data_IF_464645618778
#
_entry.id   IF_464645618778
#
_cell.length_a   1.000
_cell.length_b   1.000
_cell.length_c   1.000
_cell.angle_alpha   90.00
_cell.angle_beta   90.00
_cell.angle_gamma   90.00
#
_symmetry.space_group_name_H-M   'P 1'
#
loop_
_entity.id
_entity.type
_entity.pdbx_description
1 polymer ?
#
# COMPACT_ATOMS: atom_id res chain seq x y z
N UNK A 1 18.39 -10.33 11.71
CA UNK A 1 16.92 -9.85 11.69
C UNK A 1 16.87 -8.24 11.11
N UNK A 2 18.18 -7.66 10.72
CA UNK A 2 18.49 -6.14 10.39
C UNK A 2 17.93 -5.88 8.68
N UNK A 3 18.10 -7.06 7.81
CA UNK A 3 17.22 -7.07 6.33
C UNK A 3 15.68 -7.07 6.18
N UNK A 4 14.73 -7.30 7.48
CA UNK A 4 13.53 -7.90 8.02
C UNK A 4 13.17 -6.10 8.60
N UNK A 5 13.98 -5.66 9.11
CA UNK A 5 13.51 -4.30 10.14
C UNK A 5 13.82 -3.06 8.95
N UNK A 6 14.70 -3.34 7.79
CA UNK A 6 15.11 -2.01 7.01
C UNK A 6 14.05 -2.09 5.94
N UNK A 7 13.40 -3.35 5.35
CA UNK A 7 13.08 -3.57 4.42
C UNK A 7 11.15 -3.62 4.21
N UNK A 8 10.49 -4.11 5.97
CA UNK A 8 9.28 -4.46 6.37
C UNK A 8 8.66 -4.20 7.27
N UNK A 9 9.81 -4.10 8.51
CA UNK A 9 8.99 -3.77 10.06
C UNK A 9 9.23 -2.26 9.86
N UNK A 10 10.21 -1.52 9.46
CA UNK A 10 11.05 -0.09 10.13
C UNK A 10 9.53 0.64 8.99
N UNK A 11 9.27 0.20 7.23
CA UNK A 11 8.77 1.05 6.75
C UNK A 11 6.88 1.28 7.40
N UNK A 12 6.47 -0.03 7.32
CA UNK A 12 5.12 -0.39 7.57
C UNK A 12 4.94 0.41 9.21
N UNK A 13 5.89 0.55 9.96
CA UNK A 13 5.57 1.51 11.68
C UNK A 13 5.72 2.46 11.04
N UNK A 14 6.29 2.95 9.98
CA UNK A 14 6.22 4.43 9.98
C UNK A 14 5.72 5.29 9.14
N UNK A 15 4.81 4.05 8.25
CA UNK A 15 3.02 4.43 8.07
C UNK A 15 2.09 4.24 8.88
N UNK A 16 2.21 3.84 9.72
CA UNK A 16 1.31 3.44 10.45
C UNK A 16 0.30 2.60 10.17
N UNK A 17 1.07 1.54 9.08
CA UNK A 17 0.05 0.19 8.54
C UNK A 17 0.28 -0.80 9.90
N UNK A 18 -0.31 -1.12 10.66
CA UNK A 18 -0.30 -2.16 11.73
C UNK A 18 -0.48 -3.21 11.43
N UNK A 19 -1.13 -3.51 10.56
CA UNK A 19 -1.35 -5.10 10.27
C UNK A 19 -0.26 -5.65 9.28
N UNK A 20 0.79 -4.64 8.76
CA UNK A 20 1.65 -4.80 7.77
C UNK A 20 3.08 -4.94 8.37
N UNK A 21 3.62 -5.63 8.01
CA UNK A 21 5.24 -5.31 8.14
C UNK A 21 6.21 -6.55 9.63
N UNK A 22 4.82 -7.87 9.63
CA UNK A 22 5.05 -8.33 10.65
C UNK A 22 4.35 -9.74 10.58
N UNK A 23 4.71 -10.92 11.12
CA UNK A 23 3.94 -12.25 11.10
C UNK A 23 2.96 -12.53 12.07
N UNK A 24 3.01 -11.55 13.22
CA UNK A 24 1.85 -11.79 14.53
C UNK A 24 0.73 -12.03 13.73
N UNK A 25 -0.48 -12.59 14.68
CA UNK A 25 -1.56 -12.37 14.74
C UNK A 25 -2.20 -11.14 14.60
N UNK A 26 -3.04 -11.59 13.38
CA UNK A 26 -3.73 -9.71 13.09
C UNK A 26 -3.02 -9.19 11.88
N UNK A 27 -1.98 -10.25 11.37
CA UNK A 27 -1.47 -9.62 10.22
C UNK A 27 -2.13 -9.70 9.04
N UNK A 28 -2.12 -8.94 7.63
CA UNK A 28 -2.49 -9.21 7.02
C UNK A 28 -1.49 -10.51 6.37
N UNK A 29 -2.08 -11.36 5.73
CA UNK A 29 -1.66 -12.91 5.23
C UNK A 29 -0.64 -12.16 3.89
N UNK A 30 0.38 -11.13 4.37
CA UNK A 30 1.36 -10.75 3.46
C UNK A 30 3.04 -11.72 3.34
N UNK A 31 3.15 -12.50 2.71
CA UNK A 31 4.45 -13.45 3.39
C UNK A 31 5.44 -13.33 1.52
N UNK A 32 6.49 -13.43 1.81
CA UNK A 32 7.62 -13.80 1.37
C UNK A 32 8.04 -14.79 1.77
N UNK A 33 8.67 -15.54 1.26
CA UNK A 33 9.37 -16.96 1.33
C UNK A 33 10.60 -17.10 0.74
N UNK A 34 11.64 -16.95 0.87
CA UNK A 34 12.73 -17.17 0.21
C UNK A 34 13.81 -18.48 0.25
N UNK A 35 14.02 -19.14 -1.18
CA UNK A 35 15.31 -20.22 -0.73
C UNK A 35 16.89 -19.96 -0.77
N UNK A 36 17.29 -20.59 0.57
CA UNK A 36 18.38 -20.30 0.84
C UNK A 36 19.41 -20.07 0.03
N UNK A 37 20.30 -19.11 -0.48
CA UNK A 37 21.16 -19.49 -1.48
C UNK A 37 22.37 -18.51 -0.81
N UNK A 38 23.99 -19.24 -1.50
CA UNK A 38 24.97 -18.49 -1.07
C UNK A 38 25.09 -16.77 -1.97
N UNK A 39 24.49 -16.86 -2.55
CA UNK A 39 24.14 -15.58 -3.35
C UNK A 39 23.10 -14.76 -2.74
N UNK A 40 23.08 -13.96 -1.94
CA UNK A 40 22.23 -13.12 -1.02
C UNK A 40 21.61 -12.23 -1.80
N UNK A 41 22.19 -11.73 -3.19
CA UNK A 41 21.51 -11.14 -4.32
C UNK A 41 20.75 -11.48 -5.03
N UNK A 42 21.07 -12.94 -5.67
CA UNK A 42 19.96 -13.91 -6.12
C UNK A 42 18.99 -14.42 -5.39
N UNK A 43 19.61 -14.66 -3.99
CA UNK A 43 18.16 -14.95 -3.14
C UNK A 43 17.02 -14.39 -3.25
N UNK A 44 17.07 -12.89 -2.90
CA UNK A 44 16.37 -11.52 -2.68
C UNK A 44 15.97 -11.37 -3.97
N UNK A 45 16.47 -11.68 -5.24
CA UNK A 45 15.95 -11.45 -6.56
C UNK A 45 14.50 -11.92 -7.30
N UNK A 46 15.21 -13.65 -6.54
CA UNK A 46 13.87 -14.43 -7.24
C UNK A 46 13.19 -15.33 -5.67
N UNK A 47 12.17 -14.64 -5.10
CA UNK A 47 11.24 -15.26 -3.79
C UNK A 47 10.41 -16.81 -4.58
N UNK A 48 10.74 -17.53 -3.58
CA UNK A 48 10.69 -18.75 -4.08
C UNK A 48 8.92 -18.60 -3.86
N UNK A 49 8.20 -18.60 -2.84
CA UNK A 49 6.98 -18.14 -2.37
C UNK A 49 6.58 -16.51 -2.05
N UNK A 50 5.03 -16.13 -2.59
CA UNK A 50 4.76 -14.88 -2.90
C UNK A 50 3.26 -14.86 -2.09
N UNK A 51 2.60 -14.93 -0.77
CA UNK A 51 1.44 -14.56 -0.52
C UNK A 51 0.64 -13.11 -0.37
N UNK A 52 -0.17 -12.51 -0.76
CA UNK A 52 -0.53 -11.40 -0.95
C UNK A 52 -2.53 -11.58 -0.29
N UNK A 53 -2.56 -11.17 0.59
CA UNK A 53 -3.64 -10.93 1.60
C UNK A 53 -4.21 -12.65 1.50
N UNK A 54 -3.08 -13.42 1.95
CA UNK A 54 -3.69 -14.91 2.08
C UNK A 54 -3.51 -15.76 0.56
N UNK A 55 -3.71 -14.98 -0.43
CA UNK A 55 -4.29 -15.36 -1.79
C UNK A 55 -2.21 -16.19 -2.49
N UNK A 56 -2.23 -16.90 -2.59
CA UNK A 56 -0.32 -17.46 -3.28
C UNK A 56 -0.53 -17.02 -5.02
N UNK A 57 0.53 -15.69 -5.17
CA UNK A 57 0.44 -15.25 -6.31
C UNK A 57 1.70 -15.51 -6.75
N UNK A 58 2.94 -15.94 -6.06
CA UNK A 58 3.99 -16.40 -7.04
C UNK A 58 4.63 -17.56 -6.34
N UNK A 59 4.73 -18.94 -7.16
CA UNK A 59 4.86 -20.45 -6.68
C UNK A 59 6.25 -21.17 -7.37
N UNK A 60 7.04 -21.14 -7.14
CA UNK A 60 8.49 -21.72 -7.55
C UNK A 60 8.99 -20.74 -8.00
N UNK A 61 9.08 -19.18 -8.04
CA UNK A 61 9.60 -18.58 -8.27
C UNK A 61 8.98 -17.81 -9.45
N UNK A 62 7.75 -18.29 -9.70
CA UNK A 62 7.41 -18.08 -10.92
C UNK A 62 5.70 -17.24 -10.63
N UNK A 63 5.30 -15.99 -11.35
CA UNK A 63 4.21 -15.43 -11.27
C UNK A 63 2.83 -16.31 -11.36
N UNK A 64 2.05 -16.78 -10.48
CA UNK A 64 0.80 -17.91 -10.90
C UNK A 64 -0.68 -16.29 -11.11
N UNK A 65 -0.98 -15.50 -10.37
CA UNK A 65 -1.52 -14.38 -9.96
C UNK A 65 -1.43 -13.04 -9.69
N UNK A 66 -2.08 -12.53 -10.89
CA UNK A 66 -2.15 -10.79 -10.17
C UNK A 66 -3.05 -10.06 -9.66
N UNK A 67 -3.71 -10.38 -8.71
CA UNK A 67 -4.89 -9.60 -8.69
C UNK A 67 -4.96 -8.39 -8.14
N UNK A 68 -5.57 -8.16 -8.18
CA UNK A 68 -6.03 -6.12 -7.76
C UNK A 68 -5.68 -5.87 -6.35
N UNK A 69 -4.79 -4.94 -6.38
CA UNK A 69 -4.50 -4.51 -4.62
C UNK A 69 -5.51 -3.78 -4.66
N UNK A 70 -5.82 -3.21 -3.06
CA UNK A 70 -6.30 -2.08 -2.12
C UNK A 70 -5.66 -1.12 -2.27
N UNK A 71 -6.37 -0.09 -2.67
CA UNK A 71 -5.86 1.32 -2.45
C UNK A 71 -6.07 2.16 -0.90
N UNK A 72 -4.83 2.05 -0.28
CA UNK A 72 -4.50 2.56 1.30
C UNK A 72 -4.95 4.11 1.34
N UNK A 73 -5.78 4.54 1.97
CA UNK A 73 -6.25 5.95 1.45
C UNK A 73 -6.70 6.41 3.35
N UNK A 74 -6.06 7.73 3.59
CA UNK A 74 -6.90 8.29 4.84
C UNK A 74 -8.03 9.28 4.43
N UNK A 75 -9.11 8.99 5.19
CA UNK A 75 -9.84 10.52 4.83
C UNK A 75 -10.38 11.21 6.37
N UNK A 76 -9.41 12.41 6.46
CA UNK A 76 -9.11 13.12 7.64
C UNK A 76 -10.37 14.11 7.11
N UNK A 77 -11.56 15.07 8.63
CA UNK A 77 -12.21 15.57 8.26
C UNK A 77 -11.68 17.17 7.29
N UNK A 78 -12.12 18.32 6.81
CA UNK A 78 -11.58 19.35 6.67
C UNK A 78 -12.70 20.06 7.31
N UNK A 79 -12.14 21.50 7.16
CA UNK A 79 -13.41 22.74 7.14
C UNK A 79 -14.36 23.07 5.94
N UNK A 80 -15.66 22.79 5.91
CA UNK A 80 -16.19 22.96 4.78
C UNK A 80 -15.55 25.16 4.31
N UNK A 81 -15.55 25.71 5.52
CA UNK A 81 -15.36 27.00 5.29
C UNK A 81 -14.49 27.62 4.23
N UNK A 82 -13.97 26.41 4.02
CA UNK A 82 -12.24 26.77 2.97
C UNK A 82 -13.01 26.73 1.25
N UNK A 83 -13.94 25.63 1.51
CA UNK A 83 -14.81 25.40 -0.07
C UNK A 83 -14.82 26.81 -1.15
N UNK A 84 -15.65 28.14 -0.57
CA UNK A 84 -15.64 28.87 -1.37
C UNK A 84 -14.41 29.53 -2.15
N UNK A 85 -13.34 29.96 -1.54
CA UNK A 85 -12.13 30.10 -1.67
C UNK A 85 -10.70 29.04 -2.61
N UNK A 86 -11.39 27.78 -2.12
CA UNK A 86 -10.98 26.93 -3.05
C UNK A 86 -11.71 27.04 -4.54
N UNK A 87 -12.95 27.20 -4.78
CA UNK A 87 -13.49 27.25 -5.96
C UNK A 87 -13.24 28.57 -6.93
N UNK A 88 -13.35 29.47 -6.20
CA UNK A 88 -12.44 30.67 -6.60
C UNK A 88 -11.20 30.55 -7.23
N UNK A 89 -10.28 30.31 -6.47
CA UNK A 89 -9.13 30.20 -6.82
C UNK A 89 -9.01 28.81 -8.09
N UNK A 90 -9.86 28.12 -8.17
CA UNK A 90 -10.17 27.22 -9.33
C UNK A 90 -10.12 28.08 -10.44
N UNK A 91 -11.70 28.72 -10.43
CA UNK A 91 -12.14 29.07 -11.53
C UNK A 91 -11.16 30.43 -12.30
N UNK A 92 -10.43 31.37 -11.04
CA UNK A 92 -9.48 32.28 -11.99
C UNK A 92 -8.04 31.55 -12.33
N UNK A 93 -7.52 30.20 -11.92
CA UNK A 93 -6.30 29.33 -12.36
C UNK A 93 -6.38 28.35 -12.88
N UNK A 94 -7.38 27.78 -12.67
CA UNK A 94 -7.23 26.23 -13.04
C UNK A 94 -7.99 26.39 -14.30
N UNK A 95 -7.17 25.43 -15.18
CA UNK A 95 -7.70 24.68 -16.94
C UNK A 95 -9.23 23.73 -16.01
N UNK A 96 -9.36 23.29 -14.97
CA UNK A 96 -10.41 22.33 -14.70
C UNK A 96 -11.22 22.86 -13.47
N UNK A 97 -12.70 22.68 -13.65
CA UNK A 97 -13.51 23.04 -12.53
C UNK A 97 -13.18 22.19 -11.58
N UNK A 98 -13.22 22.81 -10.23
CA UNK A 98 -13.24 22.55 -9.05
C UNK A 98 -13.60 21.37 -8.93
N UNK A 99 -15.44 20.84 -9.33
CA UNK A 99 -16.27 19.63 -9.34
C UNK A 99 -15.64 18.60 -10.00
N UNK A 100 -14.62 18.81 -10.77
CA UNK A 100 -14.44 17.55 -11.68
C UNK A 100 -12.72 17.53 -10.86
N UNK A 101 -12.30 17.86 -9.82
CA UNK A 101 -11.09 17.62 -9.37
C UNK A 101 -10.80 16.50 -8.23
N UNK A 102 -11.47 16.39 -7.37
CA UNK A 102 -11.57 15.13 -6.54
C UNK A 102 -11.90 14.16 -7.13
N UNK A 103 -11.10 12.98 -6.19
CA UNK A 103 -11.30 12.04 -7.12
C UNK A 103 -12.30 10.83 -6.62
N UNK A 104 -12.93 10.36 -7.76
CA UNK A 104 -14.68 9.76 -6.93
C UNK A 104 -14.49 8.28 -7.22
N UNK A 105 -15.79 7.37 -5.99
CA UNK A 105 -15.48 5.84 -6.81
C UNK A 105 -14.41 5.27 -6.39
N UNK A 106 -13.43 5.83 -4.95
CA UNK A 106 -12.81 4.47 -4.21
C UNK A 106 -13.48 3.47 -3.62
N UNK A 107 -13.25 2.66 -3.97
CA UNK A 107 -14.06 1.31 -3.24
C UNK A 107 -13.65 0.84 -1.87
N UNK A 108 -12.10 1.07 -2.13
CA UNK A 108 -11.64 0.74 -0.31
C UNK A 108 -11.78 1.83 0.55
N UNK A 109 -12.02 1.35 1.88
CA UNK A 109 -12.56 1.61 2.79
C UNK A 109 -11.34 2.52 3.66
N UNK A 110 -11.50 3.96 4.43
CA UNK A 110 -10.29 4.42 4.49
C UNK A 110 -9.92 3.81 5.81
N UNK A 111 -8.52 3.44 5.97
CA UNK A 111 -7.59 3.50 6.78
C UNK A 111 -7.52 4.27 8.11
N UNK A 112 -7.97 3.64 8.81
CA UNK A 112 -7.60 4.17 10.65
C UNK A 112 -5.65 4.57 10.54
N UNK A 113 -4.74 5.58 10.45
CA UNK A 113 -3.90 5.70 11.00
C UNK A 113 -4.11 6.00 12.53
#
# INVERSE_FOLDING_TARGET
NEVAIITRAGPARLLGLRQKGHLGTGADADVTVYARNADIAQMFATPRYVIKGGTLVVEEGQLRRAPAGRRLHVRPGYDDALLPDLKRYFDAYSTVSFENYPVQGIPDEPISV
#
